data_IF_499618337200
#
_entry.id   IF_499618337200
#
_cell.length_a   1.000
_cell.length_b   1.000
_cell.length_c   1.000
_cell.angle_alpha   90.00
_cell.angle_beta   90.00
_cell.angle_gamma   90.00
#
_symmetry.space_group_name_H-M   'P 1'
#
loop_
_entity.id
_entity.type
_entity.pdbx_description
1 polymer ?
#
# COMPACT_ATOMS: atom_id res chain seq x y z
N UNK A 1 11.72 -8.99 -15.67
CA UNK A 1 10.73 -9.44 -15.21
C UNK A 1 10.26 -8.31 -14.11
N UNK A 2 8.57 -8.23 -14.45
CA UNK A 2 7.91 -7.32 -13.38
C UNK A 2 7.77 -8.55 -11.98
N UNK A 3 7.81 -7.18 -11.07
CA UNK A 3 7.26 -7.65 -9.39
C UNK A 3 6.10 -6.59 -8.89
N UNK A 4 5.09 -6.86 -8.42
CA UNK A 4 3.85 -5.98 -8.41
C UNK A 4 3.34 -5.79 -7.17
N UNK A 5 3.51 -4.67 -6.39
CA UNK A 5 2.39 -4.92 -5.46
C UNK A 5 1.11 -4.17 -5.47
N UNK A 6 0.03 -4.37 -5.13
CA UNK A 6 -1.47 -3.55 -5.71
C UNK A 6 -2.22 -3.46 -4.34
N UNK A 7 -2.52 -2.47 -4.03
CA UNK A 7 -3.34 -2.31 -2.77
C UNK A 7 -4.14 -1.16 -3.36
N UNK A 8 -5.69 -1.32 -2.90
CA UNK A 8 -7.04 -0.80 -3.18
C UNK A 8 -7.55 -0.66 -2.17
N UNK A 9 -8.25 0.22 -1.39
CA UNK A 9 -8.96 0.47 -0.14
C UNK A 9 -10.16 1.47 -0.51
N UNK A 10 -11.49 0.71 -0.69
CA UNK A 10 -12.91 1.29 -0.31
C UNK A 10 -13.04 1.38 1.14
N UNK A 11 -13.14 0.74 1.71
CA UNK A 11 -13.92 0.79 3.27
C UNK A 11 -12.53 0.39 3.95
N UNK A 12 -12.63 1.42 5.38
CA UNK A 12 -11.77 1.60 6.69
C UNK A 12 -12.29 1.57 7.73
N UNK A 13 -11.50 0.90 8.57
CA UNK A 13 -12.42 0.55 9.99
C UNK A 13 -12.78 1.47 11.09
N UNK A 14 -11.96 2.60 11.14
CA UNK A 14 -12.12 3.73 11.53
C UNK A 14 -13.73 3.80 11.02
N UNK A 15 -14.57 4.52 11.52
CA UNK A 15 -15.66 4.51 10.80
C UNK A 15 -16.05 6.07 10.84
N UNK A 16 -14.66 7.17 11.48
CA UNK A 16 -15.19 8.08 10.65
C UNK A 16 -14.23 8.27 9.55
N UNK A 17 -13.57 7.86 9.13
CA UNK A 17 -13.10 7.86 7.70
C UNK A 17 -13.91 7.29 6.43
N UNK A 18 -14.60 8.22 5.49
CA UNK A 18 -15.49 7.96 4.78
C UNK A 18 -14.85 6.84 3.77
N UNK A 19 -15.83 6.12 3.43
CA UNK A 19 -15.75 4.65 2.03
C UNK A 19 -15.98 5.89 0.82
N UNK A 20 -14.88 4.64 -0.10
CA UNK A 20 -14.45 5.17 -1.46
C UNK A 20 -15.39 4.03 -2.31
N UNK A 21 -15.13 4.37 -3.35
CA UNK A 21 -16.09 2.87 -4.47
C UNK A 21 -15.27 2.90 -5.67
N UNK A 22 -14.10 3.26 -5.85
CA UNK A 22 -13.53 2.72 -7.02
C UNK A 22 -12.09 2.27 -6.60
N UNK A 23 -11.54 2.65 -5.39
CA UNK A 23 -10.11 2.62 -5.53
C UNK A 23 -9.84 0.77 -5.11
N UNK A 24 -10.99 0.53 -4.93
CA UNK A 24 -10.45 -1.67 -4.79
C UNK A 24 -11.07 -1.63 -6.43
N UNK A 25 -11.71 -1.40 -7.05
CA UNK A 25 -11.69 -2.05 -9.05
C UNK A 25 -10.90 -0.98 -9.03
N UNK A 26 -10.17 -0.08 -9.01
CA UNK A 26 -8.78 0.37 -9.71
C UNK A 26 -7.55 -0.42 -9.42
N UNK A 27 -7.66 -1.40 -8.16
CA UNK A 27 -6.69 -1.96 -8.17
C UNK A 27 -6.80 -3.67 -8.84
N UNK A 28 -7.99 -4.04 -8.84
CA UNK A 28 -8.66 -5.23 -9.65
C UNK A 28 -8.22 -4.75 -11.54
N UNK A 29 -9.17 -3.74 -11.96
CA UNK A 29 -8.39 -3.53 -12.96
C UNK A 29 -6.52 -3.37 -13.38
N UNK A 30 -6.01 -2.87 -12.59
CA UNK A 30 -4.72 -2.82 -12.65
C UNK A 30 -3.93 -3.94 -12.58
N UNK A 31 -4.37 -5.09 -11.31
CA UNK A 31 -4.46 -6.49 -11.53
C UNK A 31 -4.59 -6.96 -13.21
N UNK A 32 -5.69 -6.86 -13.35
CA UNK A 32 -5.82 -7.67 -15.06
C UNK A 32 -5.11 -7.06 -16.07
N UNK A 33 -4.58 -5.47 -16.18
CA UNK A 33 -3.41 -5.37 -16.90
C UNK A 33 -2.19 -5.80 -16.50
N UNK A 34 -1.74 -5.86 -15.65
CA UNK A 34 -0.55 -6.82 -15.29
C UNK A 34 -0.72 -8.08 -15.42
N UNK A 35 -1.09 -9.12 -15.77
CA UNK A 35 -1.58 -10.56 -15.94
C UNK A 35 -1.45 -10.36 -17.69
N UNK A 36 -2.57 -9.89 -18.00
CA UNK A 36 -3.13 -9.84 -19.58
C UNK A 36 -2.18 -9.09 -20.30
N UNK A 37 -1.78 -7.67 -20.24
CA UNK A 37 -0.67 -6.78 -21.42
C UNK A 37 0.54 -7.04 -20.81
N UNK A 38 1.10 -6.84 -19.54
CA UNK A 38 1.94 -7.42 -18.93
C UNK A 38 2.79 -8.66 -18.49
N UNK A 39 1.69 -9.27 -18.62
CA UNK A 39 2.34 -10.98 -18.99
C UNK A 39 2.95 -11.01 -17.47
N UNK A 40 2.52 -10.72 -16.59
CA UNK A 40 3.33 -10.67 -14.99
C UNK A 40 2.68 -12.10 -14.61
N UNK A 41 3.49 -13.25 -13.92
CA UNK A 41 3.18 -13.93 -13.49
C UNK A 41 2.32 -13.86 -12.31
N UNK A 42 1.21 -14.25 -11.84
CA UNK A 42 0.42 -14.31 -10.40
C UNK A 42 1.23 -14.59 -8.90
N UNK A 43 2.47 -14.88 -9.09
CA UNK A 43 3.44 -15.20 -7.92
C UNK A 43 4.01 -14.23 -7.70
N UNK A 44 4.12 -13.24 -8.73
CA UNK A 44 5.39 -12.15 -8.79
C UNK A 44 4.18 -10.85 -8.82
N UNK A 45 2.82 -10.76 -8.09
CA UNK A 45 2.06 -10.04 -7.97
C UNK A 45 1.33 -10.47 -6.53
N UNK A 46 1.56 -9.27 -5.56
CA UNK A 46 1.16 -8.88 -4.48
C UNK A 46 -0.21 -7.89 -4.22
N UNK A 47 -1.39 -8.82 -4.05
CA UNK A 47 -3.04 -8.07 -4.34
C UNK A 47 -3.67 -7.87 -2.88
N UNK A 48 -3.37 -6.33 -2.43
CA UNK A 48 -4.09 -6.81 -1.27
C UNK A 48 -5.28 -5.55 -1.59
N UNK A 49 -6.43 -5.92 -0.95
CA UNK A 49 -7.75 -5.25 -1.16
C UNK A 49 -8.65 -5.37 0.08
N UNK A 50 -9.33 -4.40 0.13
CA UNK A 50 -10.35 -4.04 1.32
C UNK A 50 -11.87 -4.49 0.78
N UNK A 51 -12.18 -5.14 1.91
CA UNK A 51 -13.80 -5.47 1.01
C UNK A 51 -14.51 -4.52 0.65
N UNK A 52 -15.14 -4.42 -0.45
CA UNK A 52 -15.87 -3.99 -1.10
C UNK A 52 -17.37 -3.83 -0.87
N UNK A 53 -17.69 -5.22 -0.02
CA UNK A 53 -19.45 -5.11 0.47
C UNK A 53 -19.42 -4.99 2.09
N UNK A 54 -20.70 -5.41 2.66
CA UNK A 54 -21.26 -4.98 4.08
C UNK A 54 -20.14 -5.60 4.86
N UNK A 55 -20.28 -7.23 4.53
CA UNK A 55 -19.22 -7.99 4.97
C UNK A 55 -17.72 -8.05 4.45
N UNK A 56 -16.93 -8.20 5.52
CA UNK A 56 -15.70 -8.12 5.18
C UNK A 56 -14.94 -9.30 4.61
N UNK A 57 -15.71 -10.71 5.42
CA UNK A 57 -15.30 -12.09 4.62
C UNK A 57 -15.64 -12.42 3.56
N UNK A 58 -17.35 -11.66 2.96
CA UNK A 58 -17.60 -12.69 1.93
C UNK A 58 -16.77 -11.94 0.59
N UNK A 59 -16.72 -10.75 0.40
CA UNK A 59 -16.12 -10.34 -0.86
C UNK A 59 -14.04 -10.43 -1.05
N UNK A 60 -13.45 -11.20 -0.34
CA UNK A 60 -12.30 -11.76 -0.61
C UNK A 60 -12.61 -13.25 -1.31
N UNK A 61 -13.28 -13.58 -0.60
CA UNK A 61 -13.70 -15.02 -0.94
C UNK A 61 -14.22 -15.43 -2.36
N UNK A 62 -14.95 -14.37 -2.81
CA UNK A 62 -14.82 -14.04 -4.22
C UNK A 62 -13.72 -14.19 -5.14
N UNK A 63 -13.08 -13.54 -4.84
CA UNK A 63 -11.65 -12.95 -5.60
C UNK A 63 -10.77 -15.07 -6.27
N UNK A 64 -10.74 -14.71 -7.50
CA UNK A 64 -10.04 -15.80 -7.44
C UNK A 64 -8.57 -16.44 -7.53
N UNK A 65 -8.21 -15.32 -6.82
CA UNK A 65 -6.21 -15.54 -6.50
C UNK A 65 -5.94 -14.71 -5.47
N UNK A 66 -4.57 -14.88 -4.72
CA UNK A 66 -4.57 -14.92 -3.48
C UNK A 66 -4.48 -13.30 -3.27
N UNK A 67 -5.30 -13.20 -2.41
CA UNK A 67 -5.42 -11.76 -1.61
C UNK A 67 -5.42 -11.50 -0.43
N UNK A 68 -5.19 -9.88 0.24
CA UNK A 68 -4.96 -10.35 1.57
C UNK A 68 -5.35 -8.96 2.03
N UNK A 69 -6.12 -8.56 3.28
CA UNK A 69 -6.93 -7.32 3.66
C UNK A 69 -5.63 -5.82 3.62
N UNK A 70 -5.45 -5.05 3.33
CA UNK A 70 -4.75 -4.19 3.18
C UNK A 70 -4.10 -3.08 4.84
N UNK A 71 -3.96 -3.77 5.71
CA UNK A 71 -3.67 -3.39 7.08
C UNK A 71 -2.07 -2.88 6.41
N UNK A 72 -2.05 -2.43 7.95
CA UNK A 72 -0.98 -1.10 8.26
C UNK A 72 0.36 -2.47 7.77
N UNK A 73 0.37 -3.40 8.40
CA UNK A 73 1.63 -4.45 8.50
C UNK A 73 1.26 -5.05 7.45
N UNK A 74 0.23 -5.87 6.54
CA UNK A 74 0.19 -6.25 5.77
C UNK A 74 0.85 -5.61 4.41
N UNK A 75 0.55 -3.80 4.29
CA UNK A 75 1.35 -3.44 3.06
C UNK A 75 2.91 -2.85 3.24
N UNK A 76 3.39 -2.87 4.40
CA UNK A 76 4.57 -3.20 4.64
C UNK A 76 5.16 -4.12 4.17
N UNK A 77 4.74 -5.49 4.72
CA UNK A 77 5.46 -6.39 4.40
C UNK A 77 5.25 -6.87 3.21
N UNK A 78 4.19 -6.28 2.47
CA UNK A 78 4.37 -6.78 0.99
C UNK A 78 5.26 -5.98 0.76
N UNK A 79 5.94 -4.58 0.43
CA UNK A 79 6.76 -3.69 0.05
C UNK A 79 8.59 -4.46 0.88
N UNK A 80 8.19 -5.03 2.41
CA UNK A 80 9.14 -5.50 2.77
C UNK A 80 10.12 -6.72 1.86
N UNK A 81 9.01 -7.77 1.46
CA UNK A 81 9.39 -8.65 0.47
C UNK A 81 9.54 -8.45 -0.77
N UNK A 82 9.47 -7.48 -1.39
CA UNK A 82 10.31 -6.90 -2.25
C UNK A 82 11.43 -6.55 -2.27
N UNK A 83 12.04 -6.05 -1.10
CA UNK A 83 13.45 -6.03 -0.70
C UNK A 83 13.93 -7.32 -0.54
N UNK A 84 13.16 -8.25 0.20
CA UNK A 84 14.13 -9.27 0.74
C UNK A 84 14.06 -10.79 -0.04
N UNK A 85 12.82 -10.25 -1.00
CA UNK A 85 12.91 -11.58 -2.15
C UNK A 85 13.92 -11.91 -3.07
N UNK A 86 14.71 -13.08 -2.97
CA UNK A 86 15.51 -13.51 -3.40
C UNK A 86 15.96 -13.80 -4.85
N UNK A 87 14.43 -13.87 -5.74
CA UNK A 87 14.47 -13.84 -6.63
C UNK A 87 14.22 -12.64 -7.81
N UNK A 88 14.65 -11.55 -7.11
CA UNK A 88 14.26 -10.29 -7.92
C UNK A 88 15.75 -9.57 -8.29
N UNK A 89 16.02 -9.54 -9.58
CA UNK A 89 17.18 -9.15 -9.78
C UNK A 89 17.26 -7.89 -9.74
N UNK A 90 18.70 -7.16 -10.29
CA UNK A 90 18.87 -5.50 -10.76
C UNK A 90 18.03 -5.43 -11.55
N UNK A 91 17.93 -6.67 -12.61
CA UNK A 91 17.43 -5.93 -14.05
C UNK A 91 16.18 -6.23 -14.05
N UNK A 92 15.38 -6.56 -13.25
CA UNK A 92 13.96 -6.81 -12.95
C UNK A 92 13.26 -5.41 -12.38
N UNK A 93 11.71 -5.15 -12.77
CA UNK A 93 11.21 -3.83 -12.61
C UNK A 93 10.14 -3.88 -11.51
N UNK A 94 9.76 -3.25 -10.68
CA UNK A 94 9.16 -3.12 -9.83
C UNK A 94 7.77 -2.69 -9.96
N UNK A 95 6.85 -2.96 -9.56
CA UNK A 95 5.80 -2.03 -10.01
C UNK A 95 4.85 -1.84 -8.65
N UNK A 96 4.68 -0.67 -7.81
CA UNK A 96 3.78 -0.65 -6.64
C UNK A 96 2.82 0.58 -7.14
N UNK A 97 1.38 -0.23 -7.23
CA UNK A 97 0.06 1.00 -7.23
C UNK A 97 -0.69 0.90 -6.06
N UNK A 98 -1.29 2.18 -5.37
CA UNK A 98 -1.49 2.18 -4.27
C UNK A 98 -2.85 3.28 -5.21
N UNK A 99 -4.66 2.48 -4.49
CA UNK A 99 -5.40 3.46 -4.98
C UNK A 99 -6.25 3.35 -3.08
N UNK A 100 -6.58 4.69 -2.60
CA UNK A 100 -7.33 4.46 -1.59
C UNK A 100 -6.97 6.30 -0.97
N UNK A 101 -7.10 6.30 -0.09
CA UNK A 101 -7.30 8.14 0.85
C UNK A 101 -5.67 8.25 1.38
N UNK A 102 -5.48 9.25 0.45
CA UNK A 102 -4.01 9.90 1.06
C UNK A 102 -4.25 10.61 2.52
N UNK A 103 -3.46 10.98 3.18
CA UNK A 103 -3.70 11.97 4.22
C UNK A 103 -2.62 12.97 4.45
N UNK A 104 -2.37 14.11 5.04
CA UNK A 104 -1.50 15.07 5.34
C UNK A 104 -1.60 15.70 6.76
N UNK A 105 -0.92 15.53 7.12
CA UNK A 105 -0.53 15.62 8.78
C UNK A 105 0.76 16.79 9.13
N UNK A 106 0.78 17.86 9.78
CA UNK A 106 1.42 19.00 10.23
C UNK A 106 2.73 18.35 10.74
N UNK A 107 3.89 18.79 10.21
CA UNK A 107 4.98 17.98 10.49
C UNK A 107 5.54 18.67 12.67
N UNK A 108 4.64 19.60 12.74
CA UNK A 108 4.83 19.88 14.15
C UNK A 108 4.26 19.16 15.20
N UNK A 109 3.27 18.73 14.75
CA UNK A 109 2.10 17.62 15.47
C UNK A 109 2.87 16.33 16.31
N UNK A 110 3.41 15.95 15.34
CA UNK A 110 4.06 15.03 15.56
C UNK A 110 5.63 14.97 16.63
N UNK A 111 5.65 15.74 17.38
CA UNK A 111 6.86 16.32 18.46
C UNK A 111 8.15 15.89 18.11
N UNK A 112 8.61 16.14 16.26
CA UNK A 112 9.65 15.70 16.64
C UNK A 112 10.56 16.88 16.57
N UNK A 113 11.72 16.72 17.58
CA UNK A 113 12.84 17.58 18.19
C UNK A 113 13.52 18.50 16.92
N UNK A 114 13.10 18.31 15.52
CA UNK A 114 14.18 19.23 14.76
C UNK A 114 13.21 20.41 13.98
N UNK A 115 13.99 21.53 14.36
CA UNK A 115 13.97 22.82 14.83
C UNK A 115 13.77 23.26 12.84
N UNK A 116 14.29 22.84 12.31
CA UNK A 116 13.76 23.44 10.84
C UNK A 116 12.61 22.62 10.34
N UNK A 117 12.63 20.97 10.20
CA UNK A 117 11.86 20.26 10.05
C UNK A 117 10.42 20.68 10.57
N UNK A 118 9.91 21.33 11.00
CA UNK A 118 8.20 21.33 11.85
C UNK A 118 7.69 22.58 11.19
N UNK A 119 8.16 22.57 9.93
CA UNK A 119 7.54 23.65 9.27
C UNK A 119 6.41 23.17 7.81
N UNK A 120 7.31 21.84 7.61
CA UNK A 120 6.24 21.08 6.54
C UNK A 120 5.40 20.18 6.84
N UNK A 121 4.57 20.22 5.97
CA UNK A 121 3.59 18.63 6.03
C UNK A 121 4.15 17.32 5.81
N UNK A 122 3.41 15.99 6.27
CA UNK A 122 3.74 14.77 6.14
C UNK A 122 2.44 14.76 5.37
N UNK A 123 2.98 13.93 3.97
CA UNK A 123 2.09 12.94 3.54
C UNK A 123 1.80 11.55 3.69
N UNK A 124 1.12 11.16 3.65
CA UNK A 124 1.09 9.71 3.79
C UNK A 124 -0.64 8.84 3.26
N UNK A 125 -0.04 7.21 2.72
CA UNK A 125 -0.85 6.51 2.42
C UNK A 125 -1.81 6.10 3.97
N UNK A 126 -3.30 5.49 3.81
CA UNK A 126 -4.10 5.30 4.84
C UNK A 126 -4.43 3.86 4.19
N UNK A 127 -4.11 3.01 5.65
CA UNK A 127 -4.05 1.61 5.85
C UNK A 127 -5.34 1.46 6.03
N UNK A 128 -6.17 0.36 5.90
CA UNK A 128 -7.44 -0.23 5.65
C UNK A 128 -7.83 0.01 7.63
N UNK A 129 -6.96 -0.42 8.69
CA UNK A 129 -7.20 -0.43 10.25
C UNK A 129 -6.26 0.79 10.68
N UNK A 130 -6.54 2.11 9.77
CA UNK A 130 -5.53 3.38 10.54
C UNK A 130 -6.73 3.58 11.25
N UNK A 131 -6.04 4.33 12.49
CA UNK A 131 -6.82 4.81 13.79
C UNK A 131 -7.58 3.89 14.78
N UNK A 132 -7.23 2.49 14.38
CA UNK A 132 -7.82 1.11 15.13
C UNK A 132 -6.89 1.17 16.14
N UNK A 133 -7.45 0.92 17.46
CA UNK A 133 -6.59 0.62 18.45
C UNK A 133 -6.21 -1.00 18.65
N UNK A 134 -4.45 -0.63 18.39
CA UNK A 134 -3.67 -2.42 18.59
C UNK A 134 -2.34 -1.49 19.83
N UNK A 135 -2.55 -2.67 20.59
CA UNK A 135 -1.50 -2.73 21.59
C UNK A 135 -1.65 -1.54 22.36
N UNK A 136 -3.16 -0.97 22.67
CA UNK A 136 -3.22 0.69 23.10
C UNK A 136 -2.92 1.59 22.65
N UNK A 137 -1.88 1.65 21.22
CA UNK A 137 -2.01 2.82 20.35
C UNK A 137 -3.08 2.88 19.41
N UNK A 138 -3.01 3.81 18.53
CA UNK A 138 -3.36 3.78 17.35
C UNK A 138 -2.95 3.57 16.27
N UNK A 139 -3.09 2.98 15.47
CA UNK A 139 -2.80 2.20 14.27
C UNK A 139 -1.92 3.36 13.34
N UNK A 140 -1.27 4.14 12.84
CA UNK A 140 -0.50 5.47 12.17
C UNK A 140 -0.92 4.77 10.56
N UNK A 141 -1.21 5.81 9.95
CA UNK A 141 -0.47 5.97 8.23
C UNK A 141 0.64 5.51 7.95
N UNK A 142 1.12 5.40 6.35
CA UNK A 142 2.34 5.17 6.10
C UNK A 142 3.08 6.38 5.60
N UNK A 143 3.72 6.91 6.29
CA UNK A 143 4.46 8.48 5.61
C UNK A 143 5.18 8.27 4.60
N UNK A 144 5.25 9.80 3.69
CA UNK A 144 6.12 9.43 2.37
C UNK A 144 7.39 9.25 2.33
N UNK A 145 7.76 9.73 4.25
CA UNK A 145 9.00 9.60 4.77
C UNK A 145 9.23 8.13 5.00
N UNK A 146 8.36 7.50 4.99
CA UNK A 146 8.18 5.80 5.67
C UNK A 146 8.16 4.73 4.46
N UNK A 147 7.81 5.42 3.34
CA UNK A 147 7.81 4.91 1.94
C UNK A 147 8.94 5.37 1.21
N UNK A 148 9.76 6.45 1.40
CA UNK A 148 10.54 7.12 0.53
C UNK A 148 11.93 6.16 1.43
N UNK A 149 12.48 5.42 2.48
CA UNK A 149 12.82 4.77 3.11
C UNK A 149 12.93 3.25 2.23
N UNK A 150 11.62 2.86 2.70
CA UNK A 150 11.65 1.58 2.10
C UNK A 150 11.88 1.59 0.29
N UNK A 151 11.50 2.50 -0.12
CA UNK A 151 12.23 2.26 -2.17
C UNK A 151 13.83 2.51 -1.99
N UNK A 152 14.41 3.37 -1.16
CA UNK A 152 15.34 3.72 -0.72
C UNK A 152 16.34 2.35 -0.77
N UNK A 153 15.57 1.63 0.11
CA UNK A 153 16.31 0.04 0.41
C UNK A 153 16.41 -0.79 -0.62
N UNK A 154 14.94 -1.07 -1.20
CA UNK A 154 14.43 -1.68 -2.60
C UNK A 154 15.54 -0.96 -3.46
N UNK A 155 15.58 0.00 -4.11
CA UNK A 155 16.50 0.52 -5.13
C UNK A 155 17.98 0.22 -5.16
N UNK A 156 18.47 0.27 -3.73
CA UNK A 156 20.16 -0.44 -3.89
C UNK A 156 20.24 -2.22 -4.57
N UNK A 157 19.17 -2.62 -4.63
CA UNK A 157 18.77 -3.78 -4.78
C UNK A 157 18.54 -3.64 -6.48
N UNK A 158 17.12 -3.41 -6.98
CA UNK A 158 16.63 -3.09 -7.78
C UNK A 158 16.05 -1.48 -8.15
N UNK A 159 16.69 -1.03 -9.26
CA UNK A 159 16.39 0.60 -9.19
C UNK A 159 15.67 0.54 -9.93
N UNK A 160 14.75 -0.09 -10.96
CA UNK A 160 13.81 0.68 -11.51
C UNK A 160 12.73 0.27 -10.99
N UNK A 161 12.21 0.89 -10.54
CA UNK A 161 10.80 0.83 -9.05
C UNK A 161 10.24 2.46 -10.01
N UNK A 162 8.47 1.86 -10.42
CA UNK A 162 7.42 2.46 -10.24
C UNK A 162 6.40 2.75 -9.63
N UNK A 163 5.98 4.12 -8.90
CA UNK A 163 5.23 4.03 -8.16
C UNK A 163 4.00 4.66 -8.51
N UNK A 164 2.65 4.10 -8.51
CA UNK A 164 1.71 5.01 -8.91
C UNK A 164 0.70 5.28 -7.58
N UNK A 165 0.15 6.30 -7.70
CA UNK A 165 -0.47 6.75 -6.22
C UNK A 165 -2.22 7.41 -6.95
N UNK A 166 -2.96 6.89 -6.53
CA UNK A 166 -4.48 7.09 -6.91
C UNK A 166 -5.02 7.67 -5.63
N UNK A 167 -4.82 8.50 -5.08
CA UNK A 167 -5.33 9.29 -3.72
C UNK A 167 -5.28 10.69 -3.00
#
# INVERSE_FOLDING_TARGET
>A
RFHVVIVGINKYDDLSTPSLKGSANDALLFHDYCMQDLSVPVDQIKLLLSPTGDNLLSTLQDIPFPCTVPTRENILNALYDLHDNPNIKSDDSIIIFYAGHGQSYRAADADYECTPCNTGWIEAISPVDRNTQKNSELVPDISDREINVVLGEIAKKCPNITLILDC
#
